data_IF_065640219558
#
_entry.id   IF_065640219558
#
_cell.length_a   1.000
_cell.length_b   1.000
_cell.length_c   1.000
_cell.angle_alpha   90.00
_cell.angle_beta   90.00
_cell.angle_gamma   90.00
#
_symmetry.space_group_name_H-M   'P 1'
#
loop_
_entity.id
_entity.type
_entity.pdbx_description
1 polymer ?
#
# COMPACT_ATOMS: atom_id res chain seq x y z
N UNK A 1 3.06 -58.75 -36.49
CA UNK A 1 2.24 -59.46 -35.61
C UNK A 1 0.88 -58.96 -35.30
N UNK A 2 0.93 -57.91 -34.28
CA UNK A 2 -0.03 -57.57 -33.81
C UNK A 2 -1.12 -56.80 -34.35
N UNK A 3 -1.06 -56.56 -35.88
CA UNK A 3 -2.04 -56.49 -36.84
C UNK A 3 -2.56 -58.03 -37.34
N UNK A 4 -1.67 -58.81 -37.51
CA UNK A 4 -2.49 -60.11 -37.71
C UNK A 4 -3.31 -60.76 -37.13
N UNK A 5 -3.05 -60.56 -36.16
CA UNK A 5 -3.76 -61.04 -34.77
C UNK A 5 -4.95 -60.50 -34.68
N UNK A 6 -5.22 -58.69 -34.44
CA UNK A 6 -6.24 -58.58 -34.59
C UNK A 6 -7.06 -58.97 -35.77
N UNK A 7 -6.29 -59.24 -36.82
CA UNK A 7 -7.50 -59.80 -38.09
C UNK A 7 -7.82 -61.40 -38.21
N UNK A 8 -7.29 -61.78 -38.05
CA UNK A 8 -7.16 -63.19 -37.92
C UNK A 8 -7.53 -64.06 -36.24
N UNK A 9 -7.17 -63.34 -34.95
CA UNK A 9 -7.26 -64.25 -34.01
C UNK A 9 -8.99 -63.98 -33.24
N UNK A 10 -9.27 -65.12 -32.51
CA UNK A 10 -10.22 -64.29 -31.44
C UNK A 10 -10.09 -63.17 -30.87
N UNK A 11 -11.30 -62.54 -30.02
CA UNK A 11 -10.77 -61.23 -29.51
C UNK A 11 -9.90 -61.19 -28.11
N UNK A 12 -10.16 -62.65 -27.52
CA UNK A 12 -9.37 -63.01 -25.98
C UNK A 12 -7.95 -63.13 -26.83
N UNK A 13 -7.44 -63.75 -27.82
CA UNK A 13 -5.96 -64.04 -28.19
C UNK A 13 -5.53 -62.52 -29.21
N UNK A 14 -6.16 -62.24 -29.75
CA UNK A 14 -6.06 -60.39 -30.10
C UNK A 14 -5.58 -59.49 -29.12
N UNK A 15 -6.30 -59.87 -27.83
CA UNK A 15 -5.84 -58.88 -26.48
C UNK A 15 -4.55 -59.38 -26.51
N UNK A 16 -4.61 -60.92 -26.02
CA UNK A 16 -3.50 -60.92 -25.45
C UNK A 16 -2.47 -60.47 -25.97
N UNK A 17 -2.25 -60.84 -27.39
CA UNK A 17 -1.00 -60.28 -27.89
C UNK A 17 -0.65 -59.04 -27.94
N UNK A 18 -2.07 -57.89 -28.23
CA UNK A 18 -1.33 -56.43 -27.69
C UNK A 18 -1.28 -55.69 -26.63
N UNK A 19 -1.21 -56.77 -25.50
CA UNK A 19 -0.86 -56.67 -24.00
C UNK A 19 0.69 -56.65 -24.13
N UNK A 20 1.46 -57.83 -24.98
CA UNK A 20 2.64 -57.90 -24.87
C UNK A 20 3.38 -56.69 -25.80
N UNK A 21 2.75 -56.87 -27.04
CA UNK A 21 3.38 -55.68 -28.20
C UNK A 21 3.34 -54.24 -27.68
N UNK A 22 1.96 -53.66 -27.30
CA UNK A 22 1.50 -52.76 -26.97
C UNK A 22 2.88 -51.56 -25.77
N UNK A 23 3.74 -52.48 -24.81
CA UNK A 23 4.01 -51.82 -24.10
C UNK A 23 5.72 -51.72 -24.63
N UNK A 24 5.33 -52.85 -25.53
CA UNK A 24 7.10 -52.94 -26.47
C UNK A 24 7.53 -51.90 -27.28
N UNK A 25 6.41 -51.67 -28.41
CA UNK A 25 5.91 -50.65 -28.98
C UNK A 25 6.45 -48.95 -28.42
N UNK A 26 5.61 -49.08 -27.20
CA UNK A 26 6.03 -47.82 -26.29
C UNK A 26 7.26 -47.38 -25.81
N UNK A 27 7.77 -48.65 -25.95
CA UNK A 27 9.21 -48.37 -24.92
C UNK A 27 10.34 -48.36 -25.98
N UNK A 28 9.87 -48.37 -27.91
CA UNK A 28 10.93 -47.98 -28.93
C UNK A 28 10.27 -46.33 -29.25
N UNK A 29 9.33 -45.77 -28.62
CA UNK A 29 8.97 -44.86 -29.04
C UNK A 29 8.26 -44.70 -30.36
N UNK A 30 7.35 -45.60 -30.21
CA UNK A 30 6.29 -45.95 -31.29
C UNK A 30 4.95 -45.84 -31.17
N UNK A 31 4.89 -44.52 -30.26
CA UNK A 31 3.59 -44.51 -29.34
C UNK A 31 2.43 -44.49 -29.78
N UNK A 32 2.04 -43.51 -31.10
CA UNK A 32 0.95 -43.63 -32.45
C UNK A 32 0.72 -45.25 -32.93
N UNK A 33 1.55 -46.11 -33.01
CA UNK A 33 1.24 -46.80 -33.47
C UNK A 33 1.03 -48.21 -32.44
N UNK A 34 1.26 -47.97 -31.24
CA UNK A 34 1.07 -48.78 -30.22
C UNK A 34 -0.83 -48.23 -30.01
N UNK A 35 -1.32 -46.82 -29.85
CA UNK A 35 -2.17 -46.43 -29.64
C UNK A 35 -3.00 -46.88 -30.84
N UNK A 36 -3.16 -46.89 -32.02
CA UNK A 36 -3.53 -47.50 -33.17
C UNK A 36 -4.29 -49.16 -32.94
N UNK A 37 -3.25 -49.66 -32.14
CA UNK A 37 -3.39 -51.00 -31.95
C UNK A 37 -3.81 -51.11 -30.60
N UNK A 38 -4.38 -50.45 -29.55
CA UNK A 38 -5.37 -50.31 -28.82
C UNK A 38 -6.55 -49.80 -29.12
N UNK A 39 -6.90 -49.23 -29.93
CA UNK A 39 -8.11 -48.77 -30.56
C UNK A 39 -8.92 -49.57 -31.36
N UNK A 40 -8.33 -50.24 -31.88
CA UNK A 40 -8.32 -51.61 -32.89
C UNK A 40 -9.49 -52.47 -31.53
N UNK A 41 -8.67 -52.47 -30.45
CA UNK A 41 -9.47 -53.55 -29.74
C UNK A 41 -10.55 -52.72 -28.80
N UNK A 42 -10.67 -51.41 -29.24
CA UNK A 42 -11.41 -50.98 -27.77
C UNK A 42 -11.05 -50.77 -27.08
N UNK A 43 -9.64 -50.37 -26.64
CA UNK A 43 -8.77 -50.30 -25.02
C UNK A 43 -8.28 -48.21 -25.55
N UNK A 44 -9.96 -47.58 -25.30
CA UNK A 44 -9.74 -46.37 -25.47
C UNK A 44 -8.86 -46.21 -24.62
N UNK A 45 -8.64 -46.41 -23.24
CA UNK A 45 -7.95 -45.60 -22.54
C UNK A 45 -6.56 -45.85 -22.60
N UNK A 46 -6.04 -47.06 -23.02
CA UNK A 46 -4.48 -47.37 -23.40
C UNK A 46 -4.14 -46.67 -24.48
N UNK A 47 -4.82 -46.12 -25.40
CA UNK A 47 -4.58 -45.50 -26.24
C UNK A 47 -4.13 -43.81 -26.19
N UNK A 48 -5.08 -43.60 -25.40
CA UNK A 48 -5.22 -42.21 -24.84
C UNK A 48 -3.58 -42.00 -24.07
N UNK A 49 -3.70 -43.13 -22.88
CA UNK A 49 -2.29 -43.13 -22.28
C UNK A 49 -0.93 -43.43 -23.03
N UNK A 50 -0.87 -44.12 -23.98
CA UNK A 50 0.30 -44.35 -25.48
C UNK A 50 0.03 -42.43 -26.16
N UNK A 51 -0.91 -42.03 -26.28
CA UNK A 51 -0.59 -40.71 -27.03
C UNK A 51 -0.13 -39.33 -26.00
N UNK A 52 -0.58 -39.59 -24.56
CA UNK A 52 -0.15 -38.87 -23.87
C UNK A 52 1.49 -39.05 -23.78
N UNK A 53 2.26 -40.40 -23.50
CA UNK A 53 3.48 -40.41 -23.22
C UNK A 53 4.32 -39.93 -24.77
N UNK A 54 3.60 -39.91 -25.62
CA UNK A 54 4.12 -39.50 -26.84
C UNK A 54 4.00 -37.84 -27.38
N UNK A 55 3.58 -37.26 -25.97
CA UNK A 55 2.74 -36.11 -26.28
C UNK A 55 2.22 -35.21 -27.39
N UNK A 56 1.50 -36.52 -27.88
CA UNK A 56 0.75 -36.62 -29.26
C UNK A 56 -1.00 -35.86 -28.80
N UNK A 57 -0.57 -34.73 -27.90
CA UNK A 57 -2.12 -33.79 -26.90
C UNK A 57 -3.25 -33.70 -27.78
N UNK A 58 -3.07 -33.64 -29.14
CA UNK A 58 -3.92 -33.06 -30.22
C UNK A 58 -5.03 -34.43 -30.24
N UNK A 59 -4.13 -35.81 -30.77
CA UNK A 59 -4.62 -36.99 -30.78
C UNK A 59 -5.58 -37.40 -29.34
N UNK A 60 -4.93 -37.64 -28.29
CA UNK A 60 -5.36 -38.32 -27.20
C UNK A 60 -6.75 -37.46 -26.56
N UNK A 61 -6.97 -35.90 -27.22
CA UNK A 61 -7.70 -35.05 -26.69
C UNK A 61 -9.07 -35.72 -28.19
N UNK A 62 -8.92 -35.74 -29.42
CA UNK A 62 -9.72 -36.21 -30.24
C UNK A 62 -10.50 -37.28 -30.07
N UNK A 63 -9.45 -38.60 -29.59
CA UNK A 63 -9.76 -39.91 -29.42
C UNK A 63 -10.94 -39.69 -27.65
N UNK A 64 -10.64 -39.02 -26.69
CA UNK A 64 -11.27 -38.86 -25.35
C UNK A 64 -12.47 -38.28 -26.04
N UNK A 65 -12.38 -37.33 -26.52
CA UNK A 65 -13.87 -36.56 -27.39
C UNK A 65 -14.95 -37.49 -28.05
N UNK A 66 -14.11 -37.92 -29.22
CA UNK A 66 -15.05 -38.79 -30.08
C UNK A 66 -15.89 -40.15 -29.80
N UNK A 67 -14.78 -40.96 -28.49
CA UNK A 67 -14.95 -42.24 -28.38
C UNK A 67 -15.21 -42.34 -26.61
N UNK A 68 -14.85 -42.14 -26.08
CA UNK A 68 -15.34 -41.28 -24.55
C UNK A 68 -14.84 -40.52 -23.48
N UNK A 69 -15.98 -39.48 -23.42
CA UNK A 69 -15.77 -38.17 -23.26
C UNK A 69 -15.47 -37.80 -21.61
N UNK A 70 -15.59 -39.32 -21.30
CA UNK A 70 -15.49 -39.05 -19.46
C UNK A 70 -13.80 -38.92 -19.44
N UNK A 71 -12.68 -39.43 -20.21
CA UNK A 71 -11.13 -39.19 -20.59
C UNK A 71 -11.20 -37.57 -20.77
N UNK A 72 -11.69 -36.62 -21.37
CA UNK A 72 -11.72 -35.36 -21.74
C UNK A 72 -10.66 -35.08 -20.78
N UNK A 73 -10.87 -34.75 -19.22
CA UNK A 73 -10.58 -34.41 -18.26
C UNK A 73 -9.72 -34.76 -17.38
N UNK A 74 -9.16 -36.29 -17.96
CA UNK A 74 -8.02 -36.95 -17.64
C UNK A 74 -6.97 -36.18 -18.88
N UNK A 75 -6.98 -36.44 -19.97
CA UNK A 75 -6.59 -35.88 -21.44
C UNK A 75 -6.01 -34.24 -20.55
N UNK A 76 -7.16 -33.68 -19.88
CA UNK A 76 -6.38 -31.97 -19.97
C UNK A 76 -5.67 -32.16 -18.59
N UNK A 77 -5.79 -32.64 -17.76
CA UNK A 77 -4.83 -32.28 -16.71
C UNK A 77 -3.76 -32.81 -16.71
N UNK A 78 -3.39 -33.94 -17.46
CA UNK A 78 -1.77 -34.50 -18.03
C UNK A 78 -1.23 -33.89 -18.77
N UNK A 79 -1.99 -32.59 -20.18
CA UNK A 79 -1.79 -31.98 -20.67
C UNK A 79 -1.14 -30.50 -19.39
N UNK A 80 -1.87 -30.08 -18.32
CA UNK A 80 -1.46 -28.84 -17.94
C UNK A 80 -0.12 -29.36 -17.47
N UNK A 81 -0.35 -30.41 -16.40
CA UNK A 81 0.80 -31.31 -15.41
C UNK A 81 2.16 -30.98 -16.63
N UNK A 82 1.93 -31.59 -17.74
CA UNK A 82 3.23 -31.66 -19.09
C UNK A 82 3.77 -29.71 -18.93
N UNK A 83 2.56 -29.03 -19.14
CA UNK A 83 3.00 -27.76 -19.88
C UNK A 83 3.88 -27.13 -18.55
N UNK A 84 3.59 -27.47 -17.49
CA UNK A 84 4.11 -27.16 -16.12
C UNK A 84 5.44 -27.60 -15.96
N UNK A 85 5.56 -28.83 -15.96
CA UNK A 85 7.03 -29.49 -15.99
C UNK A 85 8.13 -28.76 -16.91
N UNK A 86 7.45 -28.66 -18.14
CA UNK A 86 8.51 -28.42 -19.30
C UNK A 86 8.67 -26.60 -18.92
N UNK A 87 7.73 -25.96 -18.37
CA UNK A 87 7.95 -24.36 -18.40
C UNK A 87 7.22 -23.74 -19.50
N UNK A 88 6.31 -24.36 -19.89
CA UNK A 88 5.87 -23.53 -21.57
C UNK A 88 4.62 -22.43 -20.61
N UNK A 89 4.77 -21.55 -20.00
CA UNK A 89 4.10 -20.97 -19.38
C UNK A 89 2.95 -20.03 -20.54
N UNK A 90 3.15 -19.33 -21.44
CA UNK A 90 2.41 -19.27 -22.61
C UNK A 90 1.35 -19.87 -23.22
N UNK A 91 1.47 -21.54 -23.38
CA UNK A 91 0.28 -22.08 -24.02
C UNK A 91 -0.01 -22.25 -22.56
N UNK A 92 0.42 -22.45 -21.25
CA UNK A 92 -0.48 -22.39 -19.95
C UNK A 92 -1.76 -21.41 -20.04
N UNK A 93 -1.43 -20.19 -20.54
CA UNK A 93 -2.31 -19.09 -20.03
C UNK A 93 -4.03 -19.23 -21.15
N UNK A 94 -4.08 -20.23 -21.83
CA UNK A 94 -5.17 -20.41 -22.40
C UNK A 94 -5.88 -21.90 -22.12
N UNK A 95 -4.84 -23.06 -21.20
CA UNK A 95 -5.83 -23.47 -20.63
C UNK A 95 -5.93 -24.07 -19.25
N UNK A 96 -4.42 -23.44 -18.49
CA UNK A 96 -5.39 -22.60 -17.35
C UNK A 96 -4.76 -21.67 -16.35
N UNK A 97 -5.16 -20.36 -16.66
CA UNK A 97 -4.14 -18.99 -16.46
C UNK A 97 -3.89 -18.99 -15.11
N UNK A 98 -4.89 -19.70 -14.29
CA UNK A 98 -4.18 -19.21 -12.78
C UNK A 98 -2.77 -20.28 -12.57
N UNK A 99 -2.69 -21.19 -13.00
CA UNK A 99 -1.73 -22.28 -12.82
C UNK A 99 -0.52 -21.30 -13.66
N UNK A 100 -0.13 -20.48 -14.69
CA UNK A 100 0.32 -20.23 -15.43
C UNK A 100 1.06 -18.80 -15.23
N UNK A 101 -0.40 -18.23 -14.03
CA UNK A 101 0.42 -17.10 -13.67
C UNK A 101 0.83 -17.03 -12.34
N UNK A 102 0.58 -18.59 -11.49
CA UNK A 102 1.71 -18.86 -10.41
C UNK A 102 3.17 -19.29 -10.75
N UNK A 103 2.85 -19.99 -12.01
CA UNK A 103 4.50 -19.99 -13.05
C UNK A 103 5.57 -18.95 -12.89
N UNK A 104 4.78 -17.73 -13.67
CA UNK A 104 5.40 -16.67 -13.57
C UNK A 104 5.95 -16.39 -12.59
N UNK A 105 4.89 -15.92 -11.55
CA UNK A 105 5.37 -15.85 -10.14
C UNK A 105 6.73 -16.80 -9.71
N UNK A 106 6.45 -18.14 -9.64
CA UNK A 106 7.99 -18.65 -9.37
C UNK A 106 8.81 -18.85 -10.02
N UNK A 107 9.24 -18.20 -11.16
CA UNK A 107 9.89 -17.79 -11.67
C UNK A 107 10.37 -16.54 -11.98
N UNK A 108 9.50 -15.66 -10.79
CA UNK A 108 9.97 -14.10 -10.92
C UNK A 108 9.54 -13.06 -11.61
N UNK A 109 8.43 -13.56 -12.83
CA UNK A 109 8.44 -12.86 -14.13
C UNK A 109 7.44 -12.14 -13.46
N UNK A 110 7.16 -10.93 -12.78
CA UNK A 110 6.22 -10.50 -12.17
C UNK A 110 5.70 -9.81 -13.29
N UNK A 111 6.47 -8.74 -14.34
CA UNK A 111 5.25 -8.28 -14.86
C UNK A 111 4.35 -8.50 -15.83
N UNK A 112 5.71 -9.37 -16.95
CA UNK A 112 4.73 -10.82 -17.32
C UNK A 112 3.33 -11.42 -16.20
N UNK A 113 3.55 -11.75 -14.96
CA UNK A 113 2.34 -12.23 -14.45
C UNK A 113 1.35 -11.07 -14.40
N UNK A 114 1.63 -9.39 -13.71
CA UNK A 114 1.06 -8.43 -13.80
C UNK A 114 0.01 -8.04 -15.20
N UNK A 115 0.38 -7.79 -16.31
CA UNK A 115 0.42 -7.77 -17.47
C UNK A 115 -0.89 -9.04 -18.41
N UNK A 116 -0.63 -10.36 -17.59
CA UNK A 116 -1.83 -11.41 -17.80
C UNK A 116 -2.56 -11.65 -17.01
N UNK A 117 -2.71 -10.95 -15.71
CA UNK A 117 -3.57 -10.95 -14.83
C UNK A 117 -4.76 -9.77 -14.92
N UNK A 118 -4.40 -8.60 -15.45
CA UNK A 118 -4.65 -7.12 -15.76
C UNK A 118 -5.55 -7.46 -16.98
N UNK A 119 -5.62 -8.77 -17.75
CA UNK A 119 -6.65 -9.49 -18.59
C UNK A 119 -7.61 -10.09 -18.65
N UNK A 120 -7.73 -10.42 -17.19
CA UNK A 120 -8.00 -11.41 -16.61
C UNK A 120 -9.56 -10.47 -15.55
N UNK A 121 -10.18 -11.48 -14.48
CA UNK A 121 -10.75 -11.00 -14.00
C UNK A 121 -10.46 -10.24 -12.54
N UNK A 122 -11.17 -8.78 -12.12
CA UNK A 122 -10.83 -8.35 -10.76
C UNK A 122 -10.49 -8.87 -9.61
N UNK A 123 -10.65 -10.22 -9.72
CA UNK A 123 -10.56 -10.93 -8.30
C UNK A 123 -8.95 -11.71 -8.51
N UNK A 124 -8.87 -12.10 -9.78
CA UNK A 124 -7.74 -12.53 -10.03
C UNK A 124 -6.52 -11.73 -9.88
N UNK A 125 -6.97 -10.75 -10.71
CA UNK A 125 -5.74 -9.61 -10.49
C UNK A 125 -5.34 -8.82 -9.38
N UNK A 126 -6.23 -8.52 -8.76
CA UNK A 126 -5.70 -8.18 -7.18
C UNK A 126 -5.20 -9.24 -6.50
N UNK A 127 -5.82 -10.94 -6.91
CA UNK A 127 -4.76 -11.87 -6.03
C UNK A 127 -3.04 -11.25 -6.20
N UNK A 128 -2.81 -11.32 -7.67
CA UNK A 128 -1.57 -11.48 -7.82
C UNK A 128 -0.92 -9.81 -8.00
N UNK A 129 -1.40 -8.84 -7.88
CA UNK A 129 -1.32 -7.58 -7.14
C UNK A 129 -0.82 -7.54 -5.43
N UNK A 130 -1.02 -8.05 -4.84
CA UNK A 130 -0.77 -8.23 -3.57
C UNK A 130 -0.02 -9.33 -3.39
N UNK A 131 -0.07 -10.53 -4.29
CA UNK A 131 1.14 -11.12 -3.80
C UNK A 131 2.89 -10.36 -4.27
N UNK A 132 2.68 -9.58 -5.67
CA UNK A 132 3.54 -8.73 -5.80
C UNK A 132 4.44 -7.48 -5.03
N UNK A 133 2.76 -7.17 -4.38
CA UNK A 133 3.63 -5.82 -3.60
C UNK A 133 4.13 -6.60 -2.10
N UNK A 134 3.51 -7.93 -2.02
CA UNK A 134 4.23 -8.47 -0.45
C UNK A 134 5.53 -8.98 -0.88
N UNK A 135 5.75 -9.02 -2.39
CA UNK A 135 7.19 -9.72 -2.54
C UNK A 135 8.36 -8.60 -2.49
N UNK A 136 7.83 -7.40 -2.89
CA UNK A 136 8.75 -6.09 -3.07
C UNK A 136 8.78 -5.46 -1.81
N UNK A 137 7.77 -5.54 -0.91
CA UNK A 137 7.89 -4.95 0.95
C UNK A 137 8.86 -5.88 1.68
N UNK A 138 9.05 -7.14 1.17
CA UNK A 138 10.21 -7.87 1.80
C UNK A 138 11.71 -7.56 0.82
N UNK A 139 11.60 -7.65 0.03
CA UNK A 139 12.87 -6.44 -0.59
C UNK A 139 13.12 -5.52 -0.35
N UNK A 140 12.44 -4.80 0.39
CA UNK A 140 12.74 -3.25 0.78
C UNK A 140 12.19 -2.22 -0.14
N UNK A 141 10.96 -3.04 -1.34
CA UNK A 141 10.87 -1.47 -2.32
C UNK A 141 9.66 -1.31 -1.86
N UNK A 142 8.99 -0.55 -1.07
CA UNK A 142 7.93 0.13 -0.32
C UNK A 142 7.19 0.97 -1.54
N UNK A 143 8.12 1.80 -2.58
CA UNK A 143 7.54 2.90 -3.27
C UNK A 143 7.33 2.06 -4.22
N UNK A 144 7.50 0.67 -5.45
CA UNK A 144 7.19 0.09 -6.34
C UNK A 144 5.97 -0.81 -5.72
N UNK A 145 5.70 -1.14 -4.47
CA UNK A 145 4.52 -1.53 -4.15
C UNK A 145 3.37 -0.65 -4.16
N UNK A 146 3.76 0.81 -3.60
CA UNK A 146 2.82 1.73 -3.71
C UNK A 146 2.57 1.96 -5.44
N UNK A 147 3.21 1.96 -6.23
CA UNK A 147 2.91 1.83 -7.31
C UNK A 147 1.94 1.33 -8.04
N UNK A 148 2.31 -0.09 -7.14
CA UNK A 148 1.05 -1.01 -7.97
C UNK A 148 -0.26 -1.13 -7.64
N UNK A 149 -0.58 -0.22 -6.54
CA UNK A 149 -1.87 0.30 -5.90
C UNK A 149 -2.48 1.20 -6.36
N UNK A 150 -1.17 2.52 -6.92
CA UNK A 150 -1.49 3.85 -8.06
C UNK A 150 -2.47 3.06 -8.94
N UNK A 151 -1.73 2.20 -9.85
CA UNK A 151 -1.80 1.85 -11.06
C UNK A 151 -3.11 0.83 -11.37
N UNK A 152 -3.62 0.39 -10.13
CA UNK A 152 -4.48 -0.90 -10.01
C UNK A 152 -5.33 -0.88 -9.20
N UNK A 153 -5.01 -0.21 -8.27
CA UNK A 153 -6.22 0.53 -7.06
C UNK A 153 -6.36 -0.59 -5.79
N UNK A 154 -6.93 -0.27 -4.55
CA UNK A 154 -6.81 -1.05 -3.45
C UNK A 154 -8.37 -0.91 -2.99
N UNK A 155 -8.09 -2.50 -3.17
CA UNK A 155 -9.61 -3.55 -3.05
C UNK A 155 -9.49 -3.30 -1.26
N UNK A 156 -11.38 -3.56 -0.92
CA UNK A 156 -11.40 -3.83 0.43
C UNK A 156 -11.14 -5.01 0.77
N UNK A 157 -10.60 -5.45 0.28
CA UNK A 157 -9.66 -7.12 0.93
C UNK A 157 -9.61 -6.88 2.22
N UNK A 158 -9.82 -7.81 3.73
CA UNK A 158 -8.99 -7.66 4.54
C UNK A 158 -7.47 -8.49 4.91
N UNK A 159 -7.58 -9.65 3.68
CA UNK A 159 -6.57 -10.26 3.73
C UNK A 159 -4.91 -9.38 3.05
N UNK A 160 -5.25 -8.49 2.81
CA UNK A 160 -3.98 -7.31 1.63
C UNK A 160 -4.09 -6.07 3.12
N UNK A 161 -4.56 -6.10 4.42
CA UNK A 161 -4.82 -4.86 4.80
C UNK A 161 -3.47 -4.79 5.48
N UNK A 162 -2.36 -5.53 6.11
CA UNK A 162 -1.18 -5.50 6.54
C UNK A 162 -0.24 -4.76 5.28
N UNK A 163 -1.03 -4.92 4.09
CA UNK A 163 0.16 -4.71 3.10
C UNK A 163 -0.02 -2.95 2.91
N UNK A 164 -1.46 -2.78 2.76
CA UNK A 164 -1.62 -1.38 3.10
C UNK A 164 -0.81 -0.23 4.29
N UNK A 165 -1.03 -1.35 5.48
CA UNK A 165 -0.40 -0.41 6.47
C UNK A 165 1.32 -0.70 6.83
N UNK A 166 1.44 -1.77 5.71
CA UNK A 166 3.23 -1.81 5.43
C UNK A 166 3.13 -0.54 4.73
N UNK A 167 3.39 -0.52 3.78
CA UNK A 167 3.50 0.77 2.98
C UNK A 167 3.08 1.81 3.86
N UNK A 168 2.60 2.23 4.40
CA UNK A 168 2.01 3.51 5.40
C UNK A 168 3.25 3.66 6.22
N UNK A 169 3.79 2.13 7.26
CA UNK A 169 4.31 2.38 8.18
C UNK A 169 6.12 2.43 7.49
N UNK A 170 6.96 2.21 6.26
CA UNK A 170 7.61 1.64 5.57
C UNK A 170 8.07 3.54 4.84
N UNK A 171 7.06 4.08 4.56
CA UNK A 171 6.68 5.37 3.46
C UNK A 171 6.76 6.40 4.75
N UNK A 172 6.46 6.60 6.11
CA UNK A 172 6.49 7.57 7.21
C UNK A 172 7.91 7.08 7.79
N UNK A 173 8.25 6.13 8.06
CA UNK A 173 9.46 5.92 8.64
C UNK A 173 10.87 5.73 7.52
N UNK A 174 10.53 6.52 6.25
CA UNK A 174 11.83 6.81 5.03
C UNK A 174 12.10 7.73 5.50
N UNK A 175 13.84 7.93 5.27
CA UNK A 175 14.54 8.98 5.89
C UNK A 175 14.44 10.37 4.48
N UNK A 176 14.69 11.44 4.48
CA UNK A 176 14.08 12.48 3.27
C UNK A 176 12.75 12.99 2.71
N UNK A 177 11.87 12.26 3.51
CA UNK A 177 10.41 12.35 3.21
C UNK A 177 9.86 13.66 3.35
N UNK A 178 10.68 14.75 4.42
CA UNK A 178 10.17 16.32 4.65
C UNK A 178 10.47 16.90 4.27
N UNK A 179 10.50 16.71 2.43
CA UNK A 179 11.03 18.23 1.42
C UNK A 179 9.45 18.07 0.63
N UNK A 180 10.06 19.18 -0.41
CA UNK A 180 8.88 19.86 -1.61
C UNK A 180 8.99 18.59 -2.31
N UNK A 181 10.02 17.35 -2.82
CA UNK A 181 10.34 16.91 -3.91
C UNK A 181 9.90 15.47 -3.39
N UNK A 182 9.44 15.40 -1.84
CA UNK A 182 8.55 14.10 -1.53
C UNK A 182 7.02 13.95 -2.17
N UNK A 183 6.43 15.15 -2.30
CA UNK A 183 5.04 15.52 -2.82
C UNK A 183 4.33 14.23 -3.09
N UNK A 184 5.43 13.74 -4.52
CA UNK A 184 4.29 12.89 -5.53
C UNK A 184 4.46 11.65 -4.77
N UNK A 185 5.42 10.85 -3.81
CA UNK A 185 5.25 9.59 -3.24
C UNK A 185 3.88 9.85 -1.99
N UNK A 186 3.81 11.33 -1.29
CA UNK A 186 2.43 11.44 -0.09
C UNK A 186 1.55 11.67 -0.95
N UNK A 187 1.60 12.15 -1.98
CA UNK A 187 0.36 12.51 -2.98
C UNK A 187 -0.43 10.67 -3.60
N UNK A 188 0.13 10.03 -3.97
CA UNK A 188 0.18 8.54 -4.46
C UNK A 188 0.06 7.64 -2.99
N UNK A 189 0.25 7.87 -1.95
CA UNK A 189 -0.38 6.82 -0.60
C UNK A 189 -1.33 7.62 -0.55
N UNK A 190 -1.62 9.15 -0.10
CA UNK A 190 -3.05 9.31 0.15
C UNK A 190 -3.98 9.35 -0.61
N UNK A 191 -3.83 8.94 -2.48
CA UNK A 191 -4.78 8.85 -3.29
C UNK A 191 -5.21 7.41 -3.23
N UNK A 192 -4.22 6.11 -3.03
CA UNK A 192 -4.43 4.96 -2.75
C UNK A 192 -5.01 4.74 -1.36
N UNK A 193 -4.68 5.55 -0.27
CA UNK A 193 -5.56 5.29 1.13
C UNK A 193 -6.52 5.36 1.06
N UNK A 194 -7.34 6.67 -0.02
CA UNK A 194 -8.42 7.42 -0.41
C UNK A 194 -9.56 6.29 -1.01
N UNK A 195 -8.66 5.72 -2.26
CA UNK A 195 -9.52 4.94 -2.85
C UNK A 195 -9.56 3.54 -2.35
N UNK A 196 -8.73 3.12 -1.06
CA UNK A 196 -9.41 2.12 -0.18
C UNK A 196 -10.20 2.25 1.00
N UNK A 197 -10.46 3.25 1.15
CA UNK A 197 -11.75 4.06 2.74
C UNK A 197 -13.06 4.32 1.92
N UNK A 198 -13.02 4.82 0.49
CA UNK A 198 -14.03 4.87 -0.93
C UNK A 198 -14.54 3.31 -0.91
N UNK A 199 -13.83 2.15 -1.22
CA UNK A 199 -14.13 0.86 -1.14
C UNK A 199 -14.64 -0.15 -0.33
N UNK A 200 -14.04 0.75 0.87
CA UNK A 200 -14.53 0.28 2.40
C UNK A 200 -15.70 0.32 2.48
N UNK A 201 -15.96 1.96 2.32
CA UNK A 201 -17.70 2.24 2.62
C UNK A 201 -18.49 0.99 1.91
N UNK A 202 -18.09 0.74 1.16
CA UNK A 202 -19.12 0.14 0.09
C UNK A 202 -18.88 -1.32 0.26
N UNK A 203 -18.24 -2.05 1.45
CA UNK A 203 -17.55 -2.94 1.58
C UNK A 203 -19.00 -3.57 3.21
N UNK A 204 -18.57 -5.26 3.80
CA UNK A 204 -18.72 -5.57 4.91
C UNK A 204 -18.77 -4.53 6.15
N UNK A 205 -17.01 -3.94 5.69
CA UNK A 205 -15.85 -3.20 6.57
C UNK A 205 -16.01 -1.98 6.50
N UNK A 206 -17.60 -1.42 6.38
CA UNK A 206 -17.52 -0.15 6.47
C UNK A 206 -17.85 0.23 8.08
N UNK A 207 -17.10 1.29 8.54
CA UNK A 207 -17.09 1.97 9.99
C UNK A 207 -16.60 0.70 11.32
N UNK A 208 -15.73 -0.34 10.67
CA UNK A 208 -14.50 -1.47 10.97
C UNK A 208 -13.40 -0.86 12.08
N UNK A 209 -12.95 -0.88 12.57
CA UNK A 209 -12.08 -0.48 13.41
C UNK A 209 -10.60 -0.47 12.21
N UNK A 210 -10.56 -1.70 11.66
CA UNK A 210 -9.89 -0.81 10.04
C UNK A 210 -9.78 0.08 9.73
N UNK A 211 -11.27 0.37 9.01
CA UNK A 211 -11.78 1.55 8.26
C UNK A 211 -11.15 2.87 9.30
N UNK A 212 -11.43 3.11 10.56
CA UNK A 212 -11.21 4.11 11.16
C UNK A 212 -9.79 4.60 10.83
N UNK A 213 -8.67 3.19 11.35
CA UNK A 213 -7.42 3.07 10.99
C UNK A 213 -6.95 3.34 9.51
N UNK A 214 -7.66 3.57 8.96
CA UNK A 214 -7.01 3.55 7.44
C UNK A 214 -7.65 5.19 6.94
N UNK A 215 -8.49 5.96 7.79
CA UNK A 215 -9.32 6.54 7.63
C UNK A 215 -7.92 8.18 8.17
N UNK A 216 -7.57 7.63 9.09
CA UNK A 216 -6.67 8.12 10.13
C UNK A 216 -5.39 8.31 9.75
N UNK A 217 -4.78 6.73 8.49
CA UNK A 217 -3.41 7.19 7.53
C UNK A 217 -4.21 7.97 6.70
N UNK A 218 -5.02 8.30 6.25
CA UNK A 218 -5.07 8.97 4.78
C UNK A 218 -5.28 10.57 5.55
N UNK A 219 -5.82 10.86 6.43
CA UNK A 219 -6.04 12.28 7.12
C UNK A 219 -3.81 12.25 7.26
N UNK A 220 -3.34 11.42 8.09
CA UNK A 220 -1.73 11.94 7.95
C UNK A 220 -1.37 11.85 6.67
N UNK A 221 -1.47 11.07 5.47
CA UNK A 221 -0.63 11.27 4.37
C UNK A 221 -1.42 12.10 3.49
N UNK A 222 -2.38 12.68 4.06
CA UNK A 222 -3.32 14.29 3.46
C UNK A 222 -2.57 15.34 3.92
N UNK A 223 -1.83 15.50 5.75
CA UNK A 223 -0.93 16.51 6.08
C UNK A 223 -0.02 16.49 5.17
N UNK A 224 0.97 15.28 5.20
CA UNK A 224 2.46 15.23 4.61
C UNK A 224 2.08 15.57 3.30
N UNK A 225 1.30 15.24 2.35
CA UNK A 225 1.06 15.52 1.13
C UNK A 225 0.96 17.23 1.23
N UNK A 226 -0.11 18.03 1.92
CA UNK A 226 -0.06 19.16 2.18
C UNK A 226 1.20 19.62 2.09
N UNK A 227 1.60 19.65 3.16
CA UNK A 227 3.12 20.54 4.18
C UNK A 227 4.23 20.29 2.81
N UNK A 228 4.68 18.88 2.22
CA UNK A 228 5.51 18.86 0.99
C UNK A 228 5.13 20.15 -0.45
N UNK A 229 3.85 19.81 -0.29
CA UNK A 229 3.13 21.07 -1.15
C UNK A 229 3.40 22.75 -0.82
N UNK A 230 3.43 22.70 0.18
CA UNK A 230 3.26 24.51 1.33
C UNK A 230 4.82 24.28 0.93
N UNK A 231 6.14 23.44 1.12
CA UNK A 231 7.09 23.64 1.34
C UNK A 231 7.79 24.24 -0.32
N UNK A 232 7.32 24.11 -1.12
CA UNK A 232 7.68 24.30 -2.30
C UNK A 232 6.77 26.01 -2.54
N UNK A 233 6.44 26.21 -2.08
CA UNK A 233 5.85 28.14 -1.89
C UNK A 233 6.26 28.79 -0.32
N UNK A 234 7.33 29.72 -0.56
CA UNK A 234 7.86 30.77 0.35
C UNK A 234 6.57 31.15 1.53
N UNK A 235 5.27 31.72 1.06
CA UNK A 235 4.36 32.34 1.70
C UNK A 235 3.71 31.25 2.28
N UNK A 236 3.75 29.71 2.53
CA UNK A 236 3.56 28.80 3.04
C UNK A 236 4.16 27.94 4.27
N UNK A 237 5.49 28.95 4.26
CA UNK A 237 6.17 28.38 5.15
C UNK A 237 5.19 27.73 6.64
N UNK A 238 4.99 29.16 7.37
CA UNK A 238 3.65 28.67 8.34
C UNK A 238 2.82 27.45 8.34
N UNK A 239 2.38 27.21 7.33
CA UNK A 239 0.90 26.19 7.12
C UNK A 239 2.20 25.15 6.72
N UNK A 240 3.25 25.05 6.46
CA UNK A 240 3.79 23.53 6.23
C UNK A 240 4.37 23.46 8.03
N UNK A 241 4.65 24.30 8.73
CA UNK A 241 5.19 24.23 10.12
C UNK A 241 3.82 24.16 11.02
N UNK A 242 2.46 24.29 10.77
CA UNK A 242 1.27 24.56 11.35
C UNK A 242 1.21 22.78 11.18
N UNK A 243 1.32 21.78 10.21
CA UNK A 243 1.24 20.84 10.03
C UNK A 243 2.16 19.87 10.18
N UNK A 244 3.39 19.99 10.20
CA UNK A 244 4.76 19.40 11.30
C UNK A 244 4.39 19.17 12.70
N UNK A 245 3.78 20.47 13.25
CA UNK A 245 3.11 20.45 14.27
C UNK A 245 2.14 19.45 14.69
N UNK A 246 1.18 19.94 14.18
CA UNK A 246 0.13 18.99 13.61
C UNK A 246 0.10 17.35 13.87
N UNK A 247 1.55 17.27 12.65
CA UNK A 247 1.47 15.30 13.10
C UNK A 247 2.09 15.06 14.28
N UNK A 248 1.90 16.02 15.43
CA UNK A 248 2.75 15.43 16.51
C UNK A 248 1.55 14.41 17.27
N UNK A 249 0.53 14.68 17.06
CA UNK A 249 -0.75 14.23 17.13
C UNK A 249 -1.00 12.75 16.80
N UNK A 250 -0.50 12.23 16.00
CA UNK A 250 0.14 11.00 15.49
C UNK A 250 1.16 10.21 15.82
N UNK A 251 1.57 10.68 16.34
CA UNK A 251 3.00 9.69 17.09
C UNK A 251 2.80 8.43 17.64
N UNK A 252 1.43 7.72 17.46
CA UNK A 252 0.97 6.37 17.78
C UNK A 252 1.15 5.33 16.51
N UNK A 253 1.06 6.48 15.19
CA UNK A 253 1.61 5.74 13.84
C UNK A 253 2.48 6.55 13.37
N UNK A 254 3.25 7.38 13.60
CA UNK A 254 4.67 8.32 13.12
C UNK A 254 6.05 7.53 14.47
N UNK A 255 6.92 8.02 13.88
CA UNK A 255 8.09 7.93 14.30
C UNK A 255 7.97 9.29 14.72
N UNK A 256 8.19 9.03 16.51
CA UNK A 256 8.13 10.08 17.60
C UNK A 256 9.28 11.19 16.92
N UNK A 257 10.91 10.01 17.01
CA UNK A 257 11.98 11.20 17.15
C UNK A 257 11.83 12.03 15.85
N UNK A 258 11.50 10.82 14.58
CA UNK A 258 11.30 11.46 13.35
C UNK A 258 10.40 13.30 13.40
N UNK A 259 9.00 12.79 13.71
CA UNK A 259 8.10 13.82 14.25
C UNK A 259 8.16 15.24 14.64
N UNK A 260 9.08 14.37 16.14
CA UNK A 260 9.55 15.84 17.06
C UNK A 260 10.60 16.50 16.26
N UNK A 261 11.75 16.25 15.97
CA UNK A 261 12.55 16.97 15.33
C UNK A 261 12.05 17.84 13.97
N UNK A 262 10.82 16.87 13.20
CA UNK A 262 10.66 17.93 11.95
C UNK A 262 9.81 18.69 12.51
N UNK A 263 9.01 18.87 13.26
CA UNK A 263 7.89 19.68 14.20
C UNK A 263 9.26 20.96 14.51
N UNK A 264 10.05 20.46 15.31
CA UNK A 264 11.37 21.24 15.84
C UNK A 264 11.49 22.28 14.85
N UNK A 265 12.20 21.66 13.85
CA UNK A 265 12.93 22.24 12.89
C UNK A 265 12.05 23.43 12.15
N UNK A 266 10.87 22.77 11.79
CA UNK A 266 9.95 23.75 11.16
C UNK A 266 9.65 25.26 11.92
N UNK A 267 9.34 25.32 13.33
CA UNK A 267 8.53 25.89 14.20
C UNK A 267 10.07 26.68 14.42
N UNK A 268 10.86 25.95 14.63
CA UNK A 268 12.52 27.39 14.44
C UNK A 268 12.84 28.17 13.16
N UNK A 269 12.24 27.17 11.96
CA UNK A 269 12.64 27.93 10.70
C UNK A 269 11.43 29.46 10.24
N UNK A 270 9.98 29.43 11.02
CA UNK A 270 8.88 30.43 11.22
C UNK A 270 9.39 31.40 12.25
N UNK A 271 10.46 31.23 13.14
CA UNK A 271 10.20 31.66 14.67
C UNK A 271 9.67 31.78 15.53
N UNK A 272 9.09 30.59 15.46
CA UNK A 272 8.09 29.88 17.20
C UNK A 272 8.97 29.16 17.56
N UNK A 273 9.96 30.23 18.34
CA UNK A 273 11.45 29.78 19.40
C UNK A 273 11.04 28.68 20.80
N UNK A 274 9.43 29.01 21.55
CA UNK A 274 9.28 28.21 22.30
C UNK A 274 8.97 27.08 21.88
N UNK A 275 7.99 26.83 20.83
CA UNK A 275 7.86 25.87 20.24
C UNK A 275 9.08 24.70 19.64
N UNK A 276 10.00 25.33 19.27
CA UNK A 276 11.04 24.78 18.45
C UNK A 276 12.07 24.33 20.01
N UNK A 277 11.95 25.20 20.66
CA UNK A 277 13.14 24.78 21.58
C UNK A 277 11.86 23.27 22.30
N UNK A 278 10.92 23.13 22.79
CA UNK A 278 10.12 22.14 23.63
C UNK A 278 9.99 21.09 22.52
N UNK A 279 10.06 21.19 21.52
CA UNK A 279 10.11 19.84 20.70
C UNK A 279 11.22 19.30 20.29
N UNK A 280 12.26 20.18 20.44
CA UNK A 280 13.85 20.12 20.18
C UNK A 280 14.31 19.27 20.99
N UNK A 281 13.83 19.48 22.31
CA UNK A 281 14.08 19.13 23.72
C UNK A 281 13.43 17.58 23.71
N UNK A 282 12.15 17.20 23.50
CA UNK A 282 11.82 15.87 23.50
C UNK A 282 12.48 15.43 22.58
N UNK A 283 12.98 16.03 21.35
CA UNK A 283 13.08 14.61 19.88
C UNK A 283 14.57 14.18 20.86
N UNK A 284 15.53 14.89 21.68
CA UNK A 284 17.02 15.17 22.55
C UNK A 284 16.67 13.45 23.16
N UNK A 285 15.50 13.78 24.16
CA UNK A 285 15.11 12.48 25.35
C UNK A 285 14.18 11.68 24.50
N UNK A 286 13.98 11.51 23.48
CA UNK A 286 13.56 10.38 22.94
C UNK A 286 14.42 9.82 21.77
N UNK A 287 15.78 10.44 21.05
CA UNK A 287 16.84 9.80 21.20
C UNK A 287 17.63 9.15 22.22
N UNK A 288 17.69 9.38 23.49
CA UNK A 288 18.39 8.78 24.50
C UNK A 288 17.30 7.61 24.43
N UNK A 289 16.47 7.64 25.16
CA UNK A 289 15.05 6.60 25.49
C UNK A 289 15.01 5.62 24.13
N UNK A 290 15.14 5.97 22.63
CA UNK A 290 15.33 4.55 21.53
C UNK A 290 16.76 4.00 21.90
N UNK A 291 17.94 4.57 22.54
CA UNK A 291 19.37 3.79 22.68
C UNK A 291 19.38 2.93 24.08
N UNK A 292 18.44 3.27 25.43
CA UNK A 292 17.86 2.59 26.14
C UNK A 292 17.10 1.49 26.07
N UNK A 293 15.78 1.71 24.89
CA UNK A 293 15.05 0.94 24.35
C UNK A 293 13.90 1.14 25.81
N UNK A 294 13.69 2.09 26.63
CA UNK A 294 12.36 2.27 27.13
C UNK A 294 12.24 3.49 27.44
N UNK A 295 10.92 4.50 27.63
CA UNK A 295 10.48 5.95 27.31
C UNK A 295 9.88 5.69 29.17
N UNK A 296 10.30 5.58 30.60
CA UNK A 296 10.14 5.01 31.36
C UNK A 296 10.74 6.92 32.21
N UNK A 297 12.04 7.65 31.83
CA UNK A 297 12.57 8.42 32.01
C UNK A 297 11.96 9.66 31.66
N UNK A 298 10.98 10.09 30.88
CA UNK A 298 10.44 10.74 30.15
C UNK A 298 9.71 11.70 31.10
N UNK A 299 10.49 12.91 31.35
CA UNK A 299 9.60 13.81 31.80
C UNK A 299 8.26 14.36 30.94
N UNK A 300 6.86 14.15 30.80
CA UNK A 300 5.42 14.66 30.51
C UNK A 300 5.19 15.97 30.35
N UNK A 301 5.79 16.81 31.52
CA UNK A 301 5.54 18.00 32.00
C UNK A 301 5.18 19.65 31.24
N UNK A 302 6.01 19.33 29.84
CA UNK A 302 5.89 20.31 28.96
C UNK A 302 4.47 19.97 28.34
N UNK A 303 4.31 18.76 28.14
CA UNK A 303 3.33 18.08 26.90
C UNK A 303 1.49 17.49 27.94
N UNK A 304 1.77 18.35 29.55
CA UNK A 304 0.66 18.44 29.82
C UNK A 304 -0.54 19.43 29.61
N UNK A 305 -1.98 18.36 29.61
CA UNK A 305 -2.74 19.09 29.05
C UNK A 305 -2.56 19.74 27.19
N UNK A 306 -1.80 18.43 26.41
CA UNK A 306 -2.18 18.56 25.25
C UNK A 306 -2.42 17.15 24.72
N UNK A 307 -3.19 17.08 23.41
CA UNK A 307 -3.53 15.76 22.66
C UNK A 307 -2.57 15.30 22.20
N UNK A 308 -0.93 15.66 22.52
CA UNK A 308 -0.08 14.70 21.93
C UNK A 308 0.12 13.42 22.59
N UNK A 309 0.28 12.42 22.33
CA UNK A 309 1.00 11.14 23.38
C UNK A 309 1.70 10.87 23.75
N UNK A 310 1.81 10.40 25.22
CA UNK A 310 2.80 10.00 25.85
C UNK A 310 3.74 8.88 25.67
N UNK A 311 2.16 7.65 25.47
CA UNK A 311 2.84 6.52 24.99
C UNK A 311 3.09 6.75 23.47
N UNK A 312 4.18 6.00 22.83
CA UNK A 312 4.53 5.99 21.68
C UNK A 312 5.40 4.59 21.78
N UNK A 313 5.50 4.14 20.06
CA UNK A 313 5.97 3.03 19.57
C UNK A 313 7.26 3.46 19.45
N UNK A 314 8.59 2.67 20.35
CA UNK A 314 9.81 3.16 20.15
C UNK A 314 10.36 2.63 18.77
N UNK A 315 10.98 3.18 17.87
CA UNK A 315 11.54 2.56 17.00
C UNK A 315 13.07 1.78 17.23
N UNK A 316 13.37 0.72 16.20
CA UNK A 316 14.50 -0.30 16.33
C UNK A 316 15.26 0.29 16.22
N UNK A 317 15.40 1.49 15.27
CA UNK A 317 16.55 2.58 14.95
C UNK A 317 16.00 3.81 14.97
N UNK A 318 17.52 5.22 15.42
CA UNK A 318 17.15 6.50 15.28
C UNK A 318 17.16 7.00 13.92
N UNK A 319 15.70 7.32 13.51
CA UNK A 319 15.47 7.84 12.03
C UNK A 319 16.32 9.24 11.83
N UNK A 320 16.51 9.89 12.59
CA UNK A 320 17.32 11.50 12.14
C UNK A 320 19.14 10.82 12.27
N UNK A 321 19.71 11.37 11.41
CA UNK A 321 20.82 11.10 11.69
C UNK A 321 22.04 11.73 12.52
N UNK A 322 22.91 11.26 13.05
CA UNK A 322 23.50 11.60 14.06
C UNK A 322 24.55 12.98 13.96
N UNK A 323 24.85 13.39 12.77
CA UNK A 323 24.89 14.58 12.55
C UNK A 323 24.25 16.11 12.75
N UNK A 324 22.76 15.56 12.08
CA UNK A 324 21.29 16.64 12.54
C UNK A 324 20.95 16.10 13.98
N UNK A 325 21.55 15.46 14.92
CA UNK A 325 21.40 15.36 16.54
C UNK A 325 22.04 15.76 17.09
N UNK A 326 23.60 15.92 16.56
CA UNK A 326 24.62 16.66 17.27
C UNK A 326 24.27 18.42 17.04
N UNK A 327 23.84 18.64 15.94
CA UNK A 327 23.26 20.15 15.68
C UNK A 327 22.22 20.71 16.78
N UNK A 328 21.29 19.82 16.61
CA UNK A 328 19.84 20.04 17.62
C UNK A 328 20.65 19.92 19.41
N UNK A 329 21.51 19.31 19.59
CA UNK A 329 21.85 19.64 21.01
C UNK A 329 22.63 20.79 20.93
N UNK A 330 23.78 20.89 20.68
CA UNK A 330 24.17 22.30 20.35
C UNK A 330 23.57 23.60 20.45
N UNK A 331 22.06 23.29 19.38
CA UNK A 331 21.31 24.53 19.58
C UNK A 331 20.48 24.62 20.81
N UNK A 332 20.00 23.48 21.22
CA UNK A 332 19.45 23.47 22.32
C UNK A 332 20.05 23.72 23.40
N UNK A 333 21.74 23.17 23.95
CA UNK A 333 22.52 23.92 24.74
C UNK A 333 22.23 25.37 24.69
N UNK A 334 22.92 26.00 23.58
CA UNK A 334 22.96 27.51 23.57
C UNK A 334 21.50 28.03 24.22
N UNK A 335 20.30 27.87 23.60
CA UNK A 335 19.26 28.25 24.00
C UNK A 335 19.02 27.98 25.44
N UNK A 336 19.32 27.05 26.12
CA UNK A 336 19.24 27.03 27.70
C UNK A 336 20.35 27.65 28.60
N UNK A 337 21.23 28.16 27.93
CA UNK A 337 22.25 29.00 28.40
C UNK A 337 21.67 30.19 28.61
N UNK A 338 21.08 31.10 27.48
CA UNK A 338 20.51 32.45 27.24
C UNK A 338 19.64 32.70 28.01
N UNK A 339 18.65 31.55 28.59
CA UNK A 339 17.46 32.02 29.64
C UNK A 339 16.53 33.03 29.55
N UNK A 340 16.74 33.52 28.05
CA UNK A 340 15.60 34.23 27.74
C UNK A 340 14.14 34.21 27.38
N UNK A 341 13.96 32.92 27.16
CA UNK A 341 13.08 31.67 26.38
C UNK A 341 12.55 31.19 27.25
N UNK A 342 11.25 31.04 27.61
CA UNK A 342 10.12 31.03 28.73
C UNK A 342 9.90 29.51 27.62
N UNK A 343 10.22 28.46 28.64
CA UNK A 343 9.55 27.06 28.60
C UNK A 343 8.83 26.49 28.22
N UNK A 344 7.57 27.12 27.55
CA UNK A 344 5.94 27.51 27.68
C UNK A 344 5.26 27.00 26.36
N UNK A 345 4.47 26.09 26.05
CA UNK A 345 3.83 25.89 24.55
C UNK A 345 2.58 27.29 24.77
N UNK A 346 2.44 27.58 23.18
CA UNK A 346 1.39 28.86 23.30
C UNK A 346 0.09 28.45 23.41
N UNK A 347 -0.75 29.11 23.74
CA UNK A 347 -2.19 28.70 24.23
C UNK A 347 -2.98 29.73 23.28
N UNK A 348 -3.91 28.76 23.22
CA UNK A 348 -5.69 29.60 22.59
C UNK A 348 -6.32 30.17 23.33
N UNK A 349 -7.41 31.12 22.59
CA UNK A 349 -8.41 31.27 23.35
C UNK A 349 -9.07 30.57 24.57
N UNK A 350 -8.81 29.21 24.47
CA UNK A 350 -9.23 28.13 25.24
C UNK A 350 -8.65 28.84 26.62
N UNK A 351 -7.61 28.75 26.37
CA UNK A 351 -6.53 28.62 27.36
C UNK A 351 -5.72 27.14 27.15
N UNK A 352 -5.94 26.28 26.32
CA UNK A 352 -5.11 24.93 26.10
C UNK A 352 -4.19 25.40 25.32
N UNK A 353 -3.17 24.21 25.10
CA UNK A 353 -1.94 24.40 23.97
C UNK A 353 -2.78 24.76 22.55
N UNK A 354 -2.03 26.02 21.70
CA UNK A 354 -2.90 25.91 20.23
C UNK A 354 -3.01 25.14 19.56
N UNK A 355 -2.42 24.08 19.39
CA UNK A 355 -2.63 23.18 18.39
C UNK A 355 -3.50 22.00 18.73
N UNK A 356 -4.07 21.95 20.24
CA UNK A 356 -4.79 21.02 20.45
C UNK A 356 -5.82 20.69 20.22
N UNK A 357 -6.65 19.88 19.52
CA UNK A 357 -7.83 19.64 19.16
C UNK A 357 -8.86 19.41 20.26
N UNK A 358 -8.15 18.95 21.63
CA UNK A 358 -8.94 18.44 22.52
C UNK A 358 -8.68 19.82 23.84
N UNK A 359 -10.19 20.53 24.07
CA UNK A 359 -9.53 21.60 25.42
C UNK A 359 -10.37 20.65 26.81
N UNK A 360 -8.77 20.16 27.48
CA UNK A 360 -8.85 18.96 28.24
C UNK A 360 -9.59 19.65 29.65
N UNK A 361 -10.02 20.77 30.01
CA UNK A 361 -10.48 21.20 30.87
C UNK A 361 -12.26 21.41 31.02
N UNK A 362 -12.65 21.16 29.69
CA UNK A 362 -14.04 21.19 29.25
C UNK A 362 -14.63 19.88 28.15
N UNK A 363 -13.30 19.12 27.99
CA UNK A 363 -14.05 18.16 26.86
C UNK A 363 -14.61 18.50 25.28
N UNK A 364 -14.57 19.98 25.13
CA UNK A 364 -14.90 20.12 24.04
C UNK A 364 -13.74 19.94 23.01
N UNK A 365 -14.38 19.22 21.96
CA UNK A 365 -13.19 18.75 20.71
C UNK A 365 -13.25 19.63 19.57
N UNK A 366 -12.31 20.40 18.74
CA UNK A 366 -12.69 21.51 17.87
C UNK A 366 -12.59 20.35 16.40
N UNK A 367 -12.87 20.36 15.50
CA UNK A 367 -12.40 20.26 14.12
C UNK A 367 -10.86 20.38 13.63
N UNK A 368 -10.11 19.68 13.53
CA UNK A 368 -9.14 20.20 12.42
C UNK A 368 -8.94 20.66 11.28
N UNK A 369 -7.97 21.27 10.76
CA UNK A 369 -8.32 22.42 9.63
C UNK A 369 -7.95 21.27 8.29
N UNK A 370 -8.16 21.15 7.49
CA UNK A 370 -7.85 20.31 6.57
C UNK A 370 -6.25 21.04 5.90
N UNK A 371 -6.20 22.11 5.91
CA UNK A 371 -4.57 22.86 5.42
C UNK A 371 -3.82 22.50 6.25
N UNK A 372 -4.44 23.34 7.90
CA UNK A 372 -2.89 23.35 8.78
C UNK A 372 -3.14 22.06 10.24
N UNK A 373 -4.27 21.20 10.16
CA UNK A 373 -4.46 20.23 11.00
C UNK A 373 -4.89 20.89 12.68
N UNK A 374 -4.27 22.21 13.00
CA UNK A 374 -4.88 23.34 13.80
C UNK A 374 -6.56 23.02 13.69
N UNK A 375 -6.66 23.42 15.04
CA UNK A 375 -8.43 23.59 15.52
C UNK A 375 -9.03 24.19 15.03
N UNK A 376 -9.86 24.65 14.24
CA UNK A 376 -10.81 25.63 13.39
C UNK A 376 -11.92 26.32 14.77
N UNK A 377 -11.49 27.65 15.89
CA UNK A 377 -12.48 27.99 16.99
C UNK A 377 -13.39 29.12 16.30
N UNK A 378 -12.25 29.80 15.36
CA UNK A 378 -13.49 30.87 14.75
C UNK A 378 -13.10 30.90 12.83
N UNK A 379 -14.19 31.55 12.10
CA UNK A 379 -13.92 31.47 11.22
C UNK A 379 -14.14 30.33 9.96
N UNK A 380 -14.99 29.25 10.77
CA UNK A 380 -14.97 27.93 9.77
C UNK A 380 -16.12 27.91 8.12
N UNK A 381 -15.18 27.27 7.97
CA UNK A 381 -15.95 26.75 6.17
C UNK A 381 -15.74 25.30 6.73
N UNK A 382 -17.06 25.05 6.27
CA UNK A 382 -17.55 23.55 6.06
C UNK A 382 -17.75 23.33 4.43
N UNK A 383 -16.95 21.75 4.36
CA UNK A 383 -17.53 21.11 2.83
C UNK A 383 -18.39 20.16 3.29
N UNK A 384 -18.70 19.58 1.79
CA UNK A 384 -19.74 18.40 1.67
C UNK A 384 -20.15 17.57 2.52
N UNK A 385 -19.04 16.59 2.70
CA UNK A 385 -18.62 15.53 3.27
C UNK A 385 -18.57 16.14 5.15
N UNK A 386 -19.56 15.32 6.27
CA UNK A 386 -19.50 15.82 7.42
C UNK A 386 -18.00 15.63 7.68
N UNK A 387 -17.91 16.35 9.19
CA UNK A 387 -16.20 16.30 9.92
C UNK A 387 -15.24 17.41 9.13
N UNK A 388 -15.32 17.33 7.66
CA UNK A 388 -14.56 17.99 6.65
C UNK A 388 -14.33 19.84 6.77
N UNK A 389 -13.83 20.53 6.93
CA UNK A 389 -13.54 22.02 7.54
C UNK A 389 -12.13 22.38 7.57
N UNK A 390 -12.33 23.64 7.04
CA UNK A 390 -11.28 24.62 7.18
C UNK A 390 -11.47 25.94 7.80
N UNK A 391 -10.21 26.37 8.21
CA UNK A 391 -10.22 27.68 8.83
C UNK A 391 -10.03 28.66 7.83
N UNK A 392 -11.04 29.49 7.62
CA UNK A 392 -11.23 30.49 6.19
C UNK A 392 -10.23 31.33 6.41
N UNK A 393 -9.61 32.02 7.19
CA UNK A 393 -7.75 32.67 6.98
C UNK A 393 -6.83 31.92 6.29
N UNK A 394 -6.84 30.50 6.99
CA UNK A 394 -5.99 29.55 6.48
C UNK A 394 -5.93 29.29 5.23
N UNK A 395 -7.36 28.78 4.66
CA UNK A 395 -7.86 28.44 3.20
C UNK A 395 -7.30 29.89 2.10
N UNK A 396 -7.77 30.84 2.36
CA UNK A 396 -7.59 32.08 1.52
C UNK A 396 -6.01 32.37 1.76
N UNK A 397 -5.32 32.05 2.49
CA UNK A 397 -3.90 32.01 2.46
C UNK A 397 -3.78 31.10 1.01
N UNK A 398 -3.71 29.78 1.59
CA UNK A 398 -3.67 28.90 0.47
C UNK A 398 -4.04 28.71 -1.02
N UNK A 399 -5.37 29.41 -0.86
CA UNK A 399 -6.01 29.74 -1.91
C UNK A 399 -4.85 30.80 -2.83
N UNK A 400 -5.24 32.08 -2.54
CA UNK A 400 -4.01 33.31 -3.12
C UNK A 400 -2.53 32.67 -2.66
N UNK A 401 -1.89 31.97 -2.19
CA UNK A 401 -0.63 31.15 -2.83
C UNK A 401 -0.40 30.59 -3.98
N UNK A 402 -1.59 29.57 -3.91
CA UNK A 402 -1.78 29.18 -5.41
C UNK A 402 -1.96 30.39 -6.74
N UNK A 403 -2.86 30.79 -6.64
CA UNK A 403 -3.02 31.90 -7.60
C UNK A 403 -1.47 32.75 -7.79
N UNK A 404 -0.57 33.35 -7.13
CA UNK A 404 0.28 33.78 -7.52
C UNK A 404 1.44 32.67 -7.70
N UNK A 405 1.71 31.81 -6.84
CA UNK A 405 3.01 31.17 -7.67
C UNK A 405 2.79 30.21 -8.63
N UNK A 406 1.76 29.78 -8.84
CA UNK A 406 0.72 28.62 -10.26
C UNK A 406 1.69 27.53 -10.16
N UNK A 407 1.88 26.87 -8.86
CA UNK A 407 2.57 25.81 -7.86
C UNK A 407 1.21 24.96 -8.80
N UNK A 408 1.99 23.92 -9.24
CA UNK A 408 1.15 22.26 -9.65
C UNK A 408 0.39 21.39 -8.66
N UNK A 409 1.84 20.87 -7.58
CA UNK A 409 1.58 20.57 -6.75
C UNK A 409 0.09 21.04 -5.56
N UNK A 410 0.88 21.95 -5.08
CA UNK A 410 -0.44 23.04 -4.78
C UNK A 410 -1.99 23.28 -4.86
N UNK A 411 -2.14 23.17 -6.59
CA UNK A 411 -3.48 22.99 -7.24
C UNK A 411 -3.56 21.73 -7.01
N UNK A 412 -3.07 20.38 -7.34
CA UNK A 412 -3.22 18.90 -6.81
C UNK A 412 -3.91 18.94 -5.43
N UNK A 413 -3.51 19.60 -4.72
CA UNK A 413 -3.45 19.42 -2.96
C UNK A 413 -5.57 19.86 -3.02
N UNK A 414 -5.41 20.95 -3.91
CA UNK A 414 -6.75 21.80 -3.75
C UNK A 414 -7.72 20.57 -4.73
N UNK A 415 -7.32 19.82 -5.95
CA UNK A 415 -8.23 18.88 -6.05
C UNK A 415 -8.37 17.88 -5.44
N UNK A 416 -7.61 17.12 -4.78
CA UNK A 416 -7.79 16.14 -3.95
C UNK A 416 -8.65 16.51 -2.69
N UNK A 417 -8.55 17.92 -2.18
CA UNK A 417 -9.59 18.34 -1.26
C UNK A 417 -11.08 18.48 -1.62
N UNK A 418 -11.22 18.85 -3.14
CA UNK A 418 -12.56 18.93 -3.63
C UNK A 418 -12.48 17.92 -3.84
N UNK A 419 -12.25 16.62 -4.30
CA UNK A 419 -12.72 15.31 -4.32
C UNK A 419 -13.02 14.54 -3.15
N UNK A 420 -12.36 14.65 -2.17
CA UNK A 420 -12.39 13.71 -0.60
C UNK A 420 -13.91 14.43 -0.08
N UNK A 421 -13.52 15.84 -0.48
CA UNK A 421 -14.60 16.52 0.32
C UNK A 421 -16.17 16.81 -0.17
N UNK A 422 -16.05 16.26 -1.38
CA UNK A 422 -17.52 16.12 -2.09
C UNK A 422 -17.50 17.62 -2.81
N UNK A 423 -16.84 17.90 -3.12
CA UNK A 423 -17.04 19.58 -4.19
C UNK A 423 -16.11 20.85 -2.71
N UNK A 424 -15.37 21.76 -3.73
CA UNK A 424 -14.99 23.04 -2.83
C UNK A 424 -16.62 23.45 -2.50
N UNK A 425 -16.15 24.37 -0.75
CA UNK A 425 -16.92 25.61 -0.39
C UNK A 425 -17.13 26.28 -1.56
N UNK A 426 -19.51 26.84 -1.76
CA UNK A 426 -19.36 27.75 -2.23
C UNK A 426 -18.83 29.06 -1.68
N UNK A 427 -18.08 29.28 -2.95
CA UNK A 427 -17.37 30.91 -2.79
C UNK A 427 -18.16 31.87 -2.67
N UNK A 428 -18.67 32.55 -1.81
CA UNK A 428 -19.22 33.41 -1.69
C UNK A 428 -17.85 34.65 -0.91
N UNK A 429 -17.21 35.03 -1.99
CA UNK A 429 -16.53 36.17 -2.29
C UNK A 429 -16.98 37.43 -1.82
N UNK A 430 -16.94 37.08 -0.45
CA UNK A 430 -17.74 38.85 -0.34
C UNK A 430 -16.22 39.84 0.57
N UNK A 431 -15.85 40.21 -0.23
CA UNK A 431 -14.91 41.09 -0.06
C UNK A 431 -15.81 42.55 0.24
N UNK A 432 -15.50 43.46 1.75
CA UNK A 432 -15.86 44.16 1.79
C UNK A 432 -14.90 44.57 2.62
#
# INVERSE_FOLDING_TARGET
AAELAIKFLPPQRSLEVVQVVGPQLIGIGKHSAAAELYLNLDLVKEAIDAFIEGEEWNKAKRVAKELDPRYEDYVDQHYKEFLKNKGKVDSLVGVDVVAALDLYVEQGQWDKCIETATKQNYKILHKYVALYATHLIREGGYSQALALYVQHGAPANPQNFNIYKRIFTDMVSSPGTNSAEAYHNWADLRDVLFNLCENLVKSSEANSPAHEEFETMLLIAHYYATRSAAQSVKQLETVAARLSVSLLRHTQLLPADKAFYEAGIAAKAVGWENMAFIFLNRFLDLTDAIEEGTLDALDHSDFQDTDIPFEVPLPAKQHVPEAQREEVRDWVLTVSMDQRLEQVLPRDERGVYEASLVAASTGVRALPCLITGYPILRNKIEFKRPGKAANKDNWNKFLMAIKTSHSPVCQDVLKFISQWCGGLPSTSFSFQ
#
